data_IF_638023767850
#
_entry.id   IF_638023767850
#
_cell.length_a   1.000
_cell.length_b   1.000
_cell.length_c   1.000
_cell.angle_alpha   90.00
_cell.angle_beta   90.00
_cell.angle_gamma   90.00
#
_symmetry.space_group_name_H-M   'P 1'
#
loop_
_entity.id
_entity.type
_entity.pdbx_description
1 polymer ?
#
# COMPACT_ATOMS: atom_id res chain seq x y z
N UNK A 1 3.50 -5.70 -10.07
CA UNK A 1 2.68 -4.45 -10.07
C UNK A 1 2.22 -3.75 -11.52
N UNK A 2 3.40 -3.90 -12.50
CA UNK A 2 2.35 -3.66 -13.78
C UNK A 2 0.99 -4.61 -14.08
N UNK A 3 0.99 -5.64 -13.48
CA UNK A 3 -0.36 -6.68 -13.39
C UNK A 3 -1.40 -6.24 -12.65
N UNK A 4 -1.03 -5.44 -11.48
CA UNK A 4 -2.35 -4.90 -10.79
C UNK A 4 -2.58 -3.22 -11.68
N UNK A 5 -1.67 -2.64 -12.41
CA UNK A 5 -2.11 -1.65 -13.05
C UNK A 5 -2.92 -1.63 -14.03
N UNK A 6 -2.75 -3.08 -14.64
CA UNK A 6 -3.37 -3.79 -15.95
C UNK A 6 -4.22 -4.76 -15.68
N UNK A 7 -4.74 -4.78 -14.34
CA UNK A 7 -5.97 -5.77 -13.59
C UNK A 7 -5.77 -7.19 -14.69
N UNK A 8 -5.01 -7.95 -14.53
CA UNK A 8 -4.67 -9.00 -15.01
C UNK A 8 -4.53 -10.14 -14.40
N UNK A 9 -4.24 -9.83 -13.18
CA UNK A 9 -4.45 -10.92 -12.18
C UNK A 9 -3.66 -12.45 -12.54
N UNK A 10 -2.72 -12.10 -13.41
CA UNK A 10 -1.59 -13.24 -13.25
C UNK A 10 -0.80 -13.81 -12.30
N UNK A 11 -0.18 -12.95 -11.64
CA UNK A 11 1.08 -12.72 -10.69
C UNK A 11 0.45 -12.13 -9.08
N UNK A 12 -0.34 -13.37 -8.70
CA UNK A 12 -0.60 -13.17 -7.24
C UNK A 12 0.39 -13.57 -6.18
N UNK A 13 0.13 -12.79 -4.84
CA UNK A 13 1.27 -12.53 -3.46
C UNK A 13 1.45 -14.17 -3.54
N UNK A 14 0.45 -15.06 -3.74
CA UNK A 14 1.13 -16.39 -3.46
C UNK A 14 2.28 -17.26 -4.57
N UNK A 15 1.73 -16.64 -5.84
CA UNK A 15 2.47 -17.43 -6.72
C UNK A 15 4.01 -16.57 -7.10
N UNK A 16 3.97 -15.21 -6.56
CA UNK A 16 5.20 -14.56 -6.70
C UNK A 16 5.80 -15.15 -5.38
N UNK A 17 5.47 -15.37 -4.04
CA UNK A 17 6.22 -15.81 -3.05
C UNK A 17 6.67 -17.49 -3.29
N UNK A 18 6.01 -18.58 -3.70
CA UNK A 18 6.07 -19.37 -4.35
C UNK A 18 7.10 -19.43 -5.25
N UNK A 19 7.35 -18.84 -6.24
CA UNK A 19 8.51 -18.89 -7.39
C UNK A 19 9.75 -17.88 -6.51
N UNK A 20 9.86 -16.86 -5.77
CA UNK A 20 10.44 -16.50 -5.15
C UNK A 20 11.58 -17.59 -4.08
N UNK A 21 10.21 -17.95 -3.09
CA UNK A 21 10.72 -19.15 -2.63
C UNK A 21 11.96 -20.53 -2.87
N UNK A 22 10.80 -20.87 -4.24
CA UNK A 22 11.40 -22.15 -4.80
C UNK A 22 13.24 -21.64 -5.41
N UNK A 23 13.06 -20.34 -6.15
CA UNK A 23 14.66 -20.01 -7.15
C UNK A 23 15.06 -19.67 -5.72
N UNK A 24 15.18 -18.88 -4.51
CA UNK A 24 15.97 -18.45 -4.09
C UNK A 24 16.73 -19.96 -3.26
N UNK A 25 15.38 -20.82 -2.66
CA UNK A 25 16.13 -22.20 -2.24
C UNK A 25 16.90 -23.27 -2.91
N UNK A 26 16.43 -23.28 -4.69
CA UNK A 26 17.86 -23.67 -5.61
C UNK A 26 18.82 -22.98 -5.25
N UNK A 27 18.78 -21.76 -5.67
CA UNK A 27 20.12 -21.17 -5.61
C UNK A 27 21.03 -20.94 -4.29
N UNK A 28 19.70 -21.45 -2.85
CA UNK A 28 21.05 -21.86 -1.74
C UNK A 28 21.28 -23.01 -1.63
N UNK A 29 20.80 -24.20 -2.31
CA UNK A 29 21.09 -25.36 -2.60
C UNK A 29 22.58 -25.86 -3.55
N UNK A 30 22.04 -24.68 -5.18
CA UNK A 30 23.50 -24.43 -5.90
C UNK A 30 24.43 -24.19 -5.21
N UNK A 31 24.88 -22.93 -3.63
CA UNK A 31 25.72 -22.57 -3.49
C UNK A 31 26.43 -23.47 -2.59
N UNK A 32 25.70 -24.42 -2.28
CA UNK A 32 26.21 -25.46 -1.23
C UNK A 32 26.35 -26.61 -2.14
N UNK A 33 26.33 -26.88 -3.42
CA UNK A 33 27.15 -27.63 -4.27
C UNK A 33 26.20 -28.98 -4.36
N UNK A 34 24.90 -28.76 -4.07
CA UNK A 34 24.33 -29.77 -4.08
C UNK A 34 23.06 -30.20 -5.80
N UNK A 35 23.35 -28.98 -6.83
CA UNK A 35 22.83 -28.83 -7.60
C UNK A 35 24.14 -28.44 -8.67
N UNK A 36 24.56 -29.16 -9.64
CA UNK A 36 24.91 -29.07 -10.48
C UNK A 36 24.97 -29.37 -12.18
N UNK A 37 24.95 -27.87 -12.82
CA UNK A 37 24.74 -27.97 -13.71
C UNK A 37 25.66 -28.86 -14.90
N UNK A 38 25.44 -29.27 -16.51
CA UNK A 38 26.34 -29.54 -17.49
C UNK A 38 27.48 -28.58 -17.58
N UNK A 39 27.44 -27.74 -17.77
CA UNK A 39 28.62 -26.71 -17.77
C UNK A 39 29.25 -26.20 -16.55
N UNK A 40 28.82 -26.65 -15.45
CA UNK A 40 30.17 -26.50 -14.35
C UNK A 40 30.64 -27.92 -13.63
N UNK A 41 32.01 -26.93 -13.41
CA UNK A 41 32.89 -27.95 -12.51
C UNK A 41 32.62 -27.99 -11.38
N UNK A 42 33.13 -29.84 -11.52
CA UNK A 42 32.72 -30.78 -10.01
C UNK A 42 33.37 -29.80 -8.82
N UNK A 43 32.54 -29.79 -8.01
CA UNK A 43 32.42 -29.06 -6.51
C UNK A 43 33.38 -29.72 -5.57
N UNK A 44 34.20 -30.11 -5.05
CA UNK A 44 34.83 -31.30 -3.61
C UNK A 44 34.63 -30.29 -2.93
N UNK A 45 34.46 -29.46 -2.31
CA UNK A 45 34.52 -28.60 -1.04
C UNK A 45 33.88 -27.33 -1.29
N UNK A 46 33.25 -27.08 -0.64
CA UNK A 46 32.76 -25.73 0.06
C UNK A 46 33.47 -24.50 0.59
N UNK A 47 33.62 -23.37 -0.24
CA UNK A 47 34.50 -22.52 0.25
C UNK A 47 33.68 -21.79 1.34
N UNK A 48 34.83 -20.86 2.21
CA UNK A 48 34.02 -20.13 3.40
C UNK A 48 32.92 -18.54 2.77
N UNK A 49 33.54 -18.10 1.72
CA UNK A 49 32.38 -16.81 1.42
C UNK A 49 31.08 -17.80 1.15
N UNK A 50 31.40 -18.66 0.15
CA UNK A 50 29.87 -19.33 -0.63
C UNK A 50 29.34 -19.96 0.40
N UNK A 51 29.78 -20.31 1.43
CA UNK A 51 28.93 -21.21 2.93
C UNK A 51 28.34 -20.07 3.40
N UNK A 52 29.06 -18.65 3.54
CA UNK A 52 28.20 -17.62 4.30
C UNK A 52 26.71 -16.93 2.74
N UNK A 53 27.26 -16.82 1.99
CA UNK A 53 25.93 -16.43 0.51
C UNK A 53 25.29 -17.87 0.99
N UNK A 54 25.16 -18.57 1.23
CA UNK A 54 24.41 -19.81 0.83
C UNK A 54 23.95 -19.71 2.10
N UNK A 55 24.25 -19.45 3.35
CA UNK A 55 23.29 -18.97 4.72
C UNK A 55 22.68 -17.83 4.58
N UNK A 56 22.97 -16.81 4.23
CA UNK A 56 22.16 -15.60 3.53
C UNK A 56 20.91 -15.89 2.98
N UNK A 57 21.30 -16.19 1.86
CA UNK A 57 20.09 -16.75 0.68
C UNK A 57 18.85 -17.96 1.63
N UNK A 58 19.65 -18.64 1.68
CA UNK A 58 18.17 -20.01 2.86
C UNK A 58 18.25 -19.21 3.55
N UNK A 59 18.58 -18.55 4.62
CA UNK A 59 18.12 -17.27 5.99
C UNK A 59 16.90 -16.72 5.13
N UNK A 60 17.28 -15.45 3.99
CA UNK A 60 16.50 -15.38 3.50
C UNK A 60 15.03 -15.95 2.84
N UNK A 61 15.09 -17.19 2.21
CA UNK A 61 14.19 -17.87 1.59
C UNK A 61 13.18 -18.33 2.91
N UNK A 62 13.57 -18.67 4.23
CA UNK A 62 13.04 -19.31 5.51
C UNK A 62 12.18 -18.41 5.91
N UNK A 63 12.41 -16.70 5.48
CA UNK A 63 12.35 -15.45 6.48
C UNK A 63 10.84 -15.17 5.11
N UNK A 64 10.79 -15.91 4.28
CA UNK A 64 9.52 -15.90 3.46
C UNK A 64 8.55 -16.56 3.34
N UNK A 65 8.76 -17.81 3.82
CA UNK A 65 7.79 -18.88 4.33
C UNK A 65 6.68 -18.47 5.06
N UNK A 66 6.99 -18.08 6.26
CA UNK A 66 5.96 -17.20 6.95
C UNK A 66 4.62 -16.60 6.39
N UNK A 67 4.89 -16.17 4.94
CA UNK A 67 4.06 -14.89 4.03
C UNK A 67 3.26 -15.74 3.07
N UNK A 68 3.52 -17.23 3.13
CA UNK A 68 2.52 -18.02 2.30
C UNK A 68 1.09 -18.45 3.46
N UNK A 69 1.24 -17.73 4.49
CA UNK A 69 -0.08 -18.33 5.43
C UNK A 69 -0.54 -16.43 5.65
N UNK A 70 0.00 -15.07 4.43
CA UNK A 70 -0.77 -13.94 4.88
C UNK A 70 0.22 -12.87 5.83
N UNK A 71 1.78 -13.48 6.51
CA UNK A 71 2.00 -12.91 7.42
C UNK A 71 2.61 -11.35 6.22
N UNK A 72 3.14 -10.56 6.66
CA UNK A 72 2.93 -9.01 5.83
C UNK A 72 4.59 -8.47 5.85
N UNK A 73 5.24 -10.05 5.95
CA UNK A 73 6.63 -9.21 5.73
C UNK A 73 7.34 -8.64 5.62
N UNK A 74 7.26 -7.58 6.68
CA UNK A 74 7.29 -6.37 6.30
C UNK A 74 8.91 -5.38 5.88
N UNK A 75 10.25 -6.75 5.96
CA UNK A 75 11.10 -6.19 4.89
C UNK A 75 11.20 -6.18 3.51
N UNK A 76 10.43 -6.83 3.07
CA UNK A 76 10.06 -7.04 1.52
C UNK A 76 8.85 -6.54 1.00
N UNK A 77 7.63 -6.34 1.84
CA UNK A 77 6.55 -5.92 1.82
C UNK A 77 5.98 -4.84 0.49
N UNK A 78 7.16 -4.14 0.76
CA UNK A 78 7.15 -2.81 -0.38
C UNK A 78 7.44 -3.29 -1.78
N UNK A 79 7.69 -4.80 -2.01
CA UNK A 79 7.90 -5.22 -3.46
C UNK A 79 7.13 -6.29 -3.97
N UNK A 80 6.36 -7.17 -2.71
CA UNK A 80 5.64 -8.07 -3.09
C UNK A 80 4.10 -7.76 -3.47
N UNK A 81 3.33 -8.38 -3.87
CA UNK A 81 2.13 -8.17 -4.26
C UNK A 81 1.41 -8.15 -3.20
N UNK A 82 0.13 -7.14 -3.31
CA UNK A 82 -0.70 -6.45 -1.81
C UNK A 82 -1.29 -7.83 -1.07
N UNK A 83 -1.29 -7.95 0.27
CA UNK A 83 -2.08 -8.96 0.68
C UNK A 83 -3.88 -9.43 0.01
N UNK A 84 -4.63 -8.71 -0.34
CA UNK A 84 -5.93 -9.10 -1.01
C UNK A 84 -5.74 -9.79 -1.99
N UNK A 85 -4.89 -9.96 -2.58
CA UNK A 85 -4.48 -10.91 -3.94
C UNK A 85 -4.21 -12.42 -4.01
N UNK A 86 -3.89 -12.44 -2.24
CA UNK A 86 -3.58 -13.81 -1.29
C UNK A 86 -5.15 -14.36 -1.32
N UNK A 87 -5.33 -15.73 -1.52
CA UNK A 87 -6.23 -16.61 -1.01
C UNK A 87 -6.33 -17.00 0.36
N UNK A 88 -4.80 -17.64 0.75
CA UNK A 88 -4.72 -18.11 2.19
C UNK A 88 -4.27 -16.81 2.84
N UNK A 89 -4.81 -16.26 3.72
CA UNK A 89 -4.64 -15.15 4.38
C UNK A 89 -5.04 -15.83 5.87
N UNK A 90 -4.18 -16.05 6.73
CA UNK A 90 -5.05 -16.04 8.34
C UNK A 90 -4.37 -15.06 9.24
N UNK A 91 -3.94 -13.71 8.71
CA UNK A 91 -2.98 -12.59 9.21
C UNK A 91 -4.11 -11.96 9.86
N UNK A 92 -4.81 -11.55 7.96
CA UNK A 92 -5.73 -10.40 8.05
C UNK A 92 -6.74 -10.05 9.23
N UNK A 93 -7.71 -11.80 8.92
CA UNK A 93 -8.60 -11.55 9.43
C UNK A 93 -8.65 -11.72 11.18
N UNK A 94 -7.43 -11.99 11.74
CA UNK A 94 -6.60 -11.88 13.21
C UNK A 94 -6.98 -10.44 13.34
N UNK A 95 -6.65 -9.37 12.76
CA UNK A 95 -5.82 -8.67 13.16
C UNK A 95 -7.57 -7.74 12.98
N UNK A 96 -8.76 -8.19 12.35
CA UNK A 96 -9.92 -7.70 11.86
C UNK A 96 -10.77 -8.21 12.89
N UNK A 97 -10.33 -9.18 14.24
CA UNK A 97 -11.21 -9.47 15.10
C UNK A 97 -11.86 -10.62 15.35
N UNK A 98 -11.00 -11.11 14.19
CA UNK A 98 -11.65 -13.73 14.24
C UNK A 98 -13.03 -13.68 13.85
N UNK A 99 -12.64 -14.18 12.86
CA UNK A 99 -13.48 -15.39 12.53
C UNK A 99 -14.83 -15.26 10.87
N UNK A 100 -13.87 -15.54 10.00
CA UNK A 100 -14.20 -16.32 9.02
C UNK A 100 -12.92 -16.09 7.99
N UNK A 101 -12.24 -17.47 7.28
CA UNK A 101 -11.81 -17.42 6.55
C UNK A 101 -12.21 -16.80 4.70
N UNK A 102 -11.62 -15.34 4.95
CA UNK A 102 -12.21 -14.71 3.81
C UNK A 102 -12.04 -14.96 2.90
N UNK A 103 -13.20 -15.09 2.02
CA UNK A 103 -13.01 -15.77 0.37
C UNK A 103 -13.01 -14.20 -0.09
N UNK A 104 -12.53 -13.65 -1.50
CA UNK A 104 -11.93 -12.64 -1.80
C UNK A 104 -12.70 -11.30 -1.22
N UNK A 105 -12.07 -10.09 -0.59
CA UNK A 105 -12.65 -9.16 0.70
C UNK A 105 -13.95 -8.88 -0.46
N UNK A 106 -15.12 -8.25 0.25
CA UNK A 106 -15.94 -8.08 -0.44
C UNK A 106 -15.60 -6.89 -1.25
N UNK A 107 -15.60 -6.75 -2.75
CA UNK A 107 -15.32 -6.03 -3.51
C UNK A 107 -16.22 -4.51 -3.00
N UNK A 108 -15.49 -3.49 -3.11
CA UNK A 108 -16.19 -1.95 -2.23
C UNK A 108 -17.83 -1.69 -3.52
N UNK A 109 -18.32 -2.34 -3.60
CA UNK A 109 -19.45 -2.26 -4.78
C UNK A 109 -20.42 -1.53 -5.14
N UNK A 110 -20.32 -1.11 -3.44
CA UNK A 110 -21.47 0.43 -3.63
C UNK A 110 -20.91 1.78 -3.79
N UNK A 111 -19.16 1.56 -3.82
CA UNK A 111 -18.29 3.07 -3.90
C UNK A 111 -18.24 3.10 -5.33
N UNK A 112 -18.06 4.07 -6.19
CA UNK A 112 -17.34 4.30 -7.88
C UNK A 112 -16.33 3.68 -8.08
N UNK A 113 -16.06 2.72 -8.64
CA UNK A 113 -15.22 1.76 -9.26
C UNK A 113 -14.41 1.35 -7.51
N UNK A 114 -15.52 0.59 -6.93
CA UNK A 114 -14.89 -0.62 -6.27
C UNK A 114 -14.94 -1.72 -6.09
N UNK A 115 -15.48 -2.28 -7.88
CA UNK A 115 -15.07 -3.68 -8.24
C UNK A 115 -13.63 -3.35 -9.14
N UNK A 116 -12.67 -2.61 -8.83
CA UNK A 116 -11.35 -2.23 -9.64
C UNK A 116 -10.61 -2.05 -8.58
N UNK A 117 -10.60 -1.66 -7.37
CA UNK A 117 -10.06 -1.37 -6.01
C UNK A 117 -10.32 -1.97 -4.88
N UNK A 118 -9.23 -2.56 -4.37
CA UNK A 118 -9.18 -3.50 -2.65
C UNK A 118 -8.65 -2.35 -1.90
N UNK A 119 -9.39 -1.97 -0.90
CA UNK A 119 -8.94 -1.39 0.46
C UNK A 119 -8.09 -2.44 0.92
N UNK A 120 -7.23 -1.83 1.72
CA UNK A 120 -6.43 -2.61 2.93
C UNK A 120 -6.84 -3.06 4.20
N UNK A 121 -6.78 -3.91 4.60
CA UNK A 121 -7.23 -4.32 6.26
C UNK A 121 -8.29 -4.27 6.39
N UNK A 122 -9.42 -4.17 5.45
CA UNK A 122 -11.08 -4.28 5.38
C UNK A 122 -11.53 -3.02 5.77
N UNK A 123 -10.58 -1.87 5.53
CA UNK A 123 -11.46 -0.57 5.49
C UNK A 123 -12.37 0.19 4.38
N UNK A 124 -13.18 0.42 4.67
CA UNK A 124 -14.34 0.99 3.87
C UNK A 124 -13.97 2.48 3.00
N UNK A 125 -13.13 2.06 2.11
CA UNK A 125 -12.55 3.60 1.32
C UNK A 125 -13.41 3.27 -0.12
N UNK A 126 -13.32 4.95 -0.58
CA UNK A 126 -13.60 5.36 -1.56
C UNK A 126 -12.61 5.48 -2.44
N UNK A 127 -13.01 5.41 -3.54
CA UNK A 127 -12.22 5.45 -5.40
C UNK A 127 -12.28 6.89 -5.74
N UNK A 128 -13.45 7.77 -5.96
CA UNK A 128 -13.60 9.06 -6.82
C UNK A 128 -13.90 9.80 -5.55
N UNK A 129 -13.19 10.69 -5.95
CA UNK A 129 -12.94 11.96 -4.79
C UNK A 129 -14.39 12.90 -4.48
N UNK A 130 -15.35 12.93 -5.29
CA UNK A 130 -16.41 13.37 -5.49
C UNK A 130 -17.72 12.77 -4.62
N UNK A 131 -17.73 11.32 -4.86
CA UNK A 131 -18.12 10.73 -3.84
C UNK A 131 -17.57 10.70 -2.45
N UNK A 132 -16.27 10.85 -2.06
CA UNK A 132 -15.89 10.55 -1.18
C UNK A 132 -16.25 11.76 0.25
N UNK A 133 -15.77 12.94 -0.79
CA UNK A 133 -16.72 14.13 -0.39
C UNK A 133 -17.64 14.14 0.05
N UNK A 134 -18.64 14.03 -0.86
CA UNK A 134 -20.24 13.90 -0.33
C UNK A 134 -20.26 13.18 0.88
N UNK A 135 -19.88 12.08 0.74
CA UNK A 135 -19.97 11.10 2.07
C UNK A 135 -19.63 11.89 3.49
N UNK A 136 -18.23 12.38 3.24
CA UNK A 136 -17.58 13.17 4.75
C UNK A 136 -18.46 14.46 4.72
N UNK A 137 -19.27 15.22 4.16
CA UNK A 137 -19.57 16.53 4.26
C UNK A 137 -21.26 15.67 4.99
N UNK A 138 -22.30 14.54 4.42
CA UNK A 138 -23.03 14.20 5.08
C UNK A 138 -23.11 13.28 6.34
N UNK A 139 -21.13 12.62 6.83
CA UNK A 139 -21.26 12.01 7.76
C UNK A 139 -20.88 13.00 8.92
N UNK A 140 -19.98 14.33 8.59
CA UNK A 140 -19.48 14.83 9.23
C UNK A 140 -18.15 14.76 9.52
N UNK A 141 -17.78 14.15 9.14
CA UNK A 141 -16.28 13.37 9.18
C UNK A 141 -15.16 13.97 8.53
N UNK A 142 -14.11 14.11 8.84
CA UNK A 142 -12.75 14.98 7.34
C UNK A 142 -12.42 13.64 7.20
N UNK A 143 -12.38 13.78 5.15
CA UNK A 143 -11.74 13.53 4.52
C UNK A 143 -9.85 13.03 4.57
N UNK A 144 -10.15 12.08 4.45
CA UNK A 144 -8.45 11.34 4.28
C UNK A 144 -8.29 10.98 2.85
N UNK A 145 -7.33 12.08 1.83
CA UNK A 145 -7.15 11.89 0.90
C UNK A 145 -6.01 11.20 1.03
N UNK A 146 -5.81 9.95 0.21
CA UNK A 146 -4.45 8.89 0.10
C UNK A 146 -4.11 9.24 -1.91
N UNK A 147 -3.03 9.63 -1.91
CA UNK A 147 -2.84 9.53 -3.59
C UNK A 147 -1.96 8.49 -3.23
N UNK A 148 -2.34 7.23 -4.01
CA UNK A 148 -1.54 6.38 -3.74
C UNK A 148 -1.18 5.39 -5.50
N UNK A 149 -0.42 4.23 -5.44
CA UNK A 149 -0.05 3.88 -6.92
C UNK A 149 -0.23 2.35 -6.82
N UNK A 150 -0.31 1.58 -7.58
CA UNK A 150 -0.42 0.11 -7.57
C UNK A 150 1.24 -0.05 -8.11
N UNK A 151 2.23 0.34 -8.60
CA UNK A 151 3.44 0.46 -8.21
C UNK A 151 4.40 1.11 -7.28
N UNK A 152 3.69 1.74 -6.38
CA UNK A 152 4.31 2.49 -5.31
C UNK A 152 4.63 1.66 -4.33
N UNK A 153 5.75 1.42 -4.02
CA UNK A 153 6.77 0.77 -3.20
C UNK A 153 6.72 1.39 -1.71
N UNK A 154 6.41 2.50 -1.48
CA UNK A 154 6.33 3.58 -0.24
C UNK A 154 5.26 3.49 0.43
N UNK A 155 4.10 3.09 -0.63
CA UNK A 155 2.54 3.13 -0.41
C UNK A 155 2.53 1.63 0.49
N UNK A 156 2.87 0.82 -0.47
CA UNK A 156 2.45 -1.00 0.08
C UNK A 156 3.65 -1.05 1.73
N UNK A 157 4.19 -0.01 1.79
CA UNK A 157 5.23 -0.38 2.89
C UNK A 157 4.68 0.54 4.10
N UNK A 158 4.03 1.74 3.69
CA UNK A 158 2.99 2.84 4.66
C UNK A 158 1.83 1.63 4.89
N UNK A 159 0.91 0.80 3.74
CA UNK A 159 -0.10 0.03 4.17
C UNK A 159 0.08 -1.56 5.45
N UNK A 160 1.37 -2.14 4.73
CA UNK A 160 1.86 -3.43 5.84
C UNK A 160 2.34 -2.71 6.93
N UNK A 161 2.93 -1.49 7.56
CA UNK A 161 3.86 -1.54 8.58
C UNK A 161 3.55 -0.09 9.51
N UNK A 162 2.36 0.73 8.93
CA UNK A 162 1.93 1.65 9.49
C UNK A 162 0.64 1.83 9.88
N UNK A 163 -0.43 1.36 9.03
CA UNK A 163 -1.77 1.25 8.73
C UNK A 163 -2.57 0.49 9.61
N UNK A 164 -2.16 -1.10 10.23
CA UNK A 164 -2.07 -2.19 10.64
C UNK A 164 -2.04 -1.32 12.17
N UNK A 165 -0.89 -0.43 12.82
CA UNK A 165 -1.18 -0.76 13.92
C UNK A 165 -2.22 0.15 14.80
N UNK A 166 -2.58 -0.57 16.07
CA UNK A 166 -3.25 -0.79 16.52
C UNK A 166 -3.73 0.81 17.28
N UNK A 167 -3.19 1.97 17.24
CA UNK A 167 -3.31 3.24 17.22
C UNK A 167 -3.93 4.10 16.22
N UNK A 168 -3.80 3.48 14.68
CA UNK A 168 -4.28 4.09 13.52
C UNK A 168 -4.92 3.68 12.99
N UNK A 169 -5.04 2.26 12.68
CA UNK A 169 -6.27 1.07 12.52
C UNK A 169 -7.45 1.85 12.70
N UNK A 170 -7.99 2.32 13.98
CA UNK A 170 -9.24 2.36 14.46
C UNK A 170 -9.41 3.68 14.19
N UNK A 171 -8.34 4.95 14.18
CA UNK A 171 -8.63 6.41 13.48
C UNK A 171 -9.03 6.36 12.41
N UNK A 172 -8.30 5.61 11.13
CA UNK A 172 -8.77 5.39 9.72
C UNK A 172 -9.91 5.17 9.83
N UNK A 173 -10.68 3.83 10.74
CA UNK A 173 -12.01 3.28 10.36
C UNK A 173 -13.12 4.27 10.67
N UNK A 174 -13.20 4.53 12.02
CA UNK A 174 -13.94 5.17 12.52
C UNK A 174 -13.94 6.83 12.11
N UNK A 175 -13.08 7.78 12.55
CA UNK A 175 -12.64 8.70 12.41
C UNK A 175 -12.61 10.05 10.99
N UNK A 176 -11.97 9.00 9.85
CA UNK A 176 -12.11 9.82 8.53
C UNK A 176 -13.35 8.87 7.73
N UNK A 177 -13.41 9.79 6.93
CA UNK A 177 -13.70 8.82 5.20
C UNK A 177 -12.25 9.21 4.35
N UNK A 178 -12.09 7.62 4.46
CA UNK A 178 -10.74 7.49 3.31
C UNK A 178 -11.28 6.83 2.24
N UNK A 179 -10.55 7.85 1.16
CA UNK A 179 -10.32 8.00 -0.39
C UNK A 179 -9.28 7.69 -0.52
N UNK A 180 -8.96 6.52 -1.61
CA UNK A 180 -7.53 5.93 -2.00
C UNK A 180 -7.97 6.86 -3.77
N UNK A 181 -6.34 7.10 -4.19
CA UNK A 181 -6.89 8.09 -5.70
C UNK A 181 -5.50 7.72 -6.17
N UNK A 182 -5.69 6.46 -7.03
CA UNK A 182 -4.45 5.69 -7.57
C UNK A 182 -4.11 6.43 -9.17
N UNK A 183 -2.91 6.92 -8.91
CA UNK A 183 -2.38 8.06 -10.03
C UNK A 183 -1.30 7.00 -11.24
N UNK A 184 -1.55 5.96 -11.18
CA UNK A 184 -0.92 4.97 -11.96
C UNK A 184 -2.02 3.91 -12.71
N UNK A 185 -3.00 4.21 -12.24
CA UNK A 185 -4.05 3.15 -12.97
C UNK A 185 -4.32 3.63 -14.62
N UNK A 186 -4.60 2.39 -14.85
CA UNK A 186 -4.82 2.67 -16.51
C UNK A 186 -6.28 2.90 -16.93
N UNK A 187 -7.40 2.44 -15.81
CA UNK A 187 -8.60 2.53 -16.48
C UNK A 187 -9.16 3.98 -17.62
N UNK A 188 -9.79 3.57 -18.40
CA UNK A 188 -10.14 4.55 -19.18
C UNK A 188 -11.23 5.27 -18.57
N UNK A 189 -11.38 6.78 -18.24
CA UNK A 189 -12.65 7.34 -18.15
C UNK A 189 -13.52 7.55 -19.05
N UNK A 190 -15.01 7.79 -18.50
CA UNK A 190 -16.00 8.19 -19.29
C UNK A 190 -15.89 8.88 -20.45
N UNK A 191 -16.23 8.97 -21.60
CA UNK A 191 -16.20 10.23 -22.43
C UNK A 191 -15.96 11.31 -21.97
N UNK A 192 -16.99 12.01 -21.66
CA UNK A 192 -17.87 12.81 -20.90
C UNK A 192 -17.05 13.42 -19.93
N UNK A 193 -16.35 12.73 -18.92
CA UNK A 193 -15.25 13.11 -18.08
C UNK A 193 -13.39 13.59 -18.51
N UNK A 194 -13.33 13.22 -19.69
CA UNK A 194 -11.98 13.27 -20.57
C UNK A 194 -12.21 14.88 -20.85
N UNK A 195 -11.20 15.25 -20.48
CA UNK A 195 -10.58 16.81 -20.99
C UNK A 195 -9.41 16.84 -21.04
N UNK A 196 -8.69 18.36 -21.29
CA UNK A 196 -7.57 18.46 -21.51
C UNK A 196 -6.78 19.27 -19.95
N UNK A 197 -6.39 19.39 -19.21
CA UNK A 197 -5.80 19.86 -17.64
C UNK A 197 -5.80 21.52 -18.30
N UNK A 198 -6.38 22.33 -17.61
CA UNK A 198 -5.59 23.41 -17.39
C UNK A 198 -4.29 23.95 -16.97
N UNK A 199 -3.80 23.12 -16.16
CA UNK A 199 -2.42 22.80 -15.71
C UNK A 199 -1.62 22.57 -15.96
N UNK A 200 -1.71 21.47 -16.54
CA UNK A 200 -0.67 20.73 -17.50
C UNK A 200 -0.44 20.89 -18.67
N UNK A 201 -1.93 21.35 -19.18
CA UNK A 201 -2.29 20.91 -20.74
C UNK A 201 -2.26 19.34 -21.41
N UNK A 202 -2.38 18.49 -20.59
CA UNK A 202 -2.55 16.85 -21.03
C UNK A 202 -3.69 16.50 -20.96
N UNK A 203 -3.81 15.59 -21.80
CA UNK A 203 -5.35 15.04 -22.08
C UNK A 203 -5.46 14.20 -21.03
N UNK A 204 -6.57 13.95 -19.93
CA UNK A 204 -7.15 13.60 -18.88
C UNK A 204 -7.82 12.11 -19.26
N UNK A 205 -7.24 11.47 -20.17
CA UNK A 205 -8.22 9.96 -20.39
C UNK A 205 -8.49 8.99 -19.78
N UNK A 206 -7.29 8.93 -18.45
CA UNK A 206 -7.50 7.54 -17.47
C UNK A 206 -7.49 8.72 -16.22
N UNK A 207 -8.16 7.20 -15.19
CA UNK A 207 -7.75 7.78 -13.65
C UNK A 207 -6.39 8.09 -13.17
N UNK A 208 -5.37 7.52 -13.71
CA UNK A 208 -4.09 8.19 -13.44
C UNK A 208 -3.91 9.54 -13.88
N UNK A 209 -4.25 9.99 -15.19
CA UNK A 209 -4.38 11.33 -15.33
C UNK A 209 -5.12 12.21 -14.34
N UNK A 210 -6.23 12.03 -14.17
CA UNK A 210 -7.18 12.50 -13.67
C UNK A 210 -6.97 12.67 -12.10
N UNK A 211 -5.96 11.50 -11.25
CA UNK A 211 -5.65 11.79 -10.36
C UNK A 211 -4.38 12.37 -9.64
N UNK A 212 -3.28 11.93 -11.09
CA UNK A 212 -2.25 12.90 -11.02
C UNK A 212 -2.38 14.44 -11.54
N UNK A 213 -3.15 14.98 -12.25
CA UNK A 213 -3.31 16.56 -12.33
C UNK A 213 -4.17 17.01 -11.34
N UNK A 214 -4.91 16.45 -10.55
CA UNK A 214 -5.43 16.97 -9.13
C UNK A 214 -4.34 17.11 -7.95
N UNK A 215 -2.97 15.48 -8.01
CA UNK A 215 -2.52 16.07 -7.17
C UNK A 215 -1.36 17.21 -7.03
N UNK A 216 -0.74 17.62 -8.72
CA UNK A 216 -0.44 18.46 -9.02
C UNK A 216 -0.88 20.13 -9.14
N UNK A 217 -2.24 19.91 -9.55
CA UNK A 217 -2.93 21.51 -9.63
C UNK A 217 -3.28 21.56 -8.56
N UNK A 218 -3.72 21.25 -7.70
CA UNK A 218 -4.68 21.44 -6.25
C UNK A 218 -3.34 21.45 -5.30
N UNK A 219 -2.22 20.41 -5.23
CA UNK A 219 -1.38 20.37 -4.02
C UNK A 219 -0.02 20.69 -4.07
N UNK A 220 0.54 21.57 -5.40
CA UNK A 220 1.92 21.09 -6.28
C UNK A 220 2.53 20.27 -5.63
N UNK A 221 2.06 18.69 -6.13
CA UNK A 221 2.66 17.86 -5.70
C UNK A 221 2.50 16.08 -6.65
N UNK A 222 3.45 15.84 -6.61
CA UNK A 222 3.89 14.81 -7.56
C UNK A 222 4.24 13.12 -7.06
N UNK A 223 4.63 13.07 -5.68
CA UNK A 223 5.20 12.16 -5.07
C UNK A 223 3.98 11.15 -4.72
N UNK A 224 4.45 9.55 -4.49
CA UNK A 224 3.16 8.55 -3.65
C UNK A 224 4.33 8.39 -2.63
N UNK A 225 3.70 7.96 -1.24
CA UNK A 225 2.29 7.59 -0.92
C UNK A 225 2.03 9.53 -0.32
N UNK A 226 1.09 9.96 -0.86
CA UNK A 226 1.11 11.38 0.03
C UNK A 226 -0.34 11.46 0.29
N UNK A 227 -0.52 12.08 1.69
CA UNK A 227 -1.74 12.13 2.25
C UNK A 227 -2.26 13.28 2.90
N UNK A 228 -3.39 13.59 2.26
CA UNK A 228 -4.15 15.12 2.47
C UNK A 228 -5.49 15.17 3.54
N UNK A 229 -5.39 15.87 4.49
CA UNK A 229 -6.39 16.07 5.66
C UNK A 229 -7.37 17.04 4.88
N UNK A 230 -8.68 16.76 4.62
CA UNK A 230 -9.61 17.83 4.58
C UNK A 230 -10.79 17.83 5.46
N UNK A 231 -10.73 19.67 6.07
CA UNK A 231 -12.20 19.40 6.23
C UNK A 231 -13.45 19.36 5.56
N UNK A 232 -14.65 18.79 5.61
CA UNK A 232 -15.37 18.33 4.95
C UNK A 232 -16.39 19.91 4.41
N UNK A 233 -15.74 20.82 5.67
CA UNK A 233 -16.91 22.59 4.97
C UNK A 233 -16.29 23.35 4.98
N UNK A 234 -15.02 23.28 4.35
CA UNK A 234 -14.01 23.95 4.27
C UNK A 234 -13.87 24.12 2.71
N UNK A 235 -13.99 24.93 1.63
CA UNK A 235 -13.98 25.67 0.33
C UNK A 235 -12.62 24.96 0.04
N UNK A 236 -12.36 23.95 -1.64
CA UNK A 236 -11.15 23.72 -2.17
C UNK A 236 -10.00 24.84 -1.87
N UNK A 237 -9.40 25.18 -1.43
CA UNK A 237 -8.11 26.03 -1.33
C UNK A 237 -7.89 26.81 -0.09
N UNK A 238 -8.52 26.56 1.05
CA UNK A 238 -8.32 27.13 2.44
C UNK A 238 -7.02 26.11 2.91
N UNK A 239 -5.63 26.29 2.89
CA UNK A 239 -4.53 25.42 3.66
C UNK A 239 -5.04 24.12 3.11
N UNK A 240 -4.34 23.09 2.25
CA UNK A 240 -3.94 21.70 2.52
C UNK A 240 -2.65 21.68 3.34
N UNK A 241 -3.21 21.38 4.78
CA UNK A 241 -2.41 21.03 5.65
C UNK A 241 -1.56 20.03 5.05
N UNK A 242 -0.66 19.53 4.53
CA UNK A 242 0.04 18.61 4.82
C UNK A 242 0.20 18.33 6.12
N UNK A 243 0.10 16.80 6.55
CA UNK A 243 -0.04 17.32 8.63
C UNK A 243 1.02 17.08 8.71
N UNK A 244 1.74 18.11 8.66
CA UNK A 244 3.72 17.99 9.03
C UNK A 244 3.62 17.20 10.60
N UNK A 245 2.14 17.20 11.36
CA UNK A 245 2.37 16.40 12.55
C UNK A 245 1.41 15.14 12.50
N UNK A 246 0.71 14.21 11.69
CA UNK A 246 0.48 12.96 11.51
C UNK A 246 0.81 11.98 11.44
N UNK A 247 2.03 12.13 10.59
CA UNK A 247 3.02 11.11 10.42
C UNK A 247 4.34 11.57 11.67
N UNK A 248 4.66 12.98 11.96
CA UNK A 248 5.51 12.94 12.51
C UNK A 248 5.06 12.60 14.18
N UNK A 249 3.66 12.94 14.44
CA UNK A 249 2.81 12.35 16.07
C UNK A 249 3.22 10.85 16.23
N UNK A 250 2.69 10.41 14.86
CA UNK A 250 2.68 9.40 15.14
C UNK A 250 4.12 8.23 15.06
N UNK A 251 4.84 8.83 14.25
CA UNK A 251 6.27 8.60 14.63
C UNK A 251 7.03 9.01 15.95
N UNK A 252 7.10 9.94 16.10
CA UNK A 252 7.89 11.04 17.13
C UNK A 252 7.59 10.32 19.00
N UNK A 253 6.06 9.73 19.05
CA UNK A 253 5.61 9.12 20.04
C UNK A 253 6.70 7.81 20.72
N UNK A 254 7.19 7.41 19.63
CA UNK A 254 8.13 6.21 19.46
C UNK A 254 9.85 6.66 19.80
N UNK A 255 10.10 7.81 19.46
CA UNK A 255 11.44 8.56 19.65
C UNK A 255 11.71 8.85 20.67
N UNK A 256 10.55 9.33 21.74
CA UNK A 256 11.63 10.67 22.68
C UNK A 256 10.51 10.14 24.03
N UNK A 257 10.77 9.45 24.60
CA UNK A 257 10.51 9.14 26.17
C UNK A 257 10.49 10.29 27.20
N UNK A 258 10.91 11.34 26.91
CA UNK A 258 10.99 12.63 27.67
C UNK A 258 11.48 14.05 27.12
N UNK A 259 10.25 14.26 26.67
CA UNK A 259 10.31 15.98 26.90
C UNK A 259 8.84 16.53 26.75
N UNK A 260 8.56 17.66 27.89
CA UNK A 260 7.08 17.72 28.57
C UNK A 260 7.00 18.93 28.01
N UNK A 261 6.95 19.16 26.49
CA UNK A 261 6.83 20.58 25.67
C UNK A 261 6.05 20.33 24.52
N UNK A 262 5.75 19.24 24.03
CA UNK A 262 5.08 18.95 22.62
C UNK A 262 3.20 18.35 22.99
N UNK A 263 3.17 18.88 24.22
CA UNK A 263 1.53 18.48 24.55
C UNK A 263 0.70 20.03 23.64
N UNK A 264 1.40 20.87 23.95
CA UNK A 264 0.39 22.09 23.51
C UNK A 264 0.55 22.36 22.05
N UNK A 265 1.18 21.41 21.41
CA UNK A 265 0.75 21.61 19.98
C UNK A 265 -0.30 20.48 18.95
N UNK A 266 -0.54 19.70 20.18
CA UNK A 266 -1.55 18.62 19.73
C UNK A 266 -3.07 18.65 19.82
N UNK A 267 -3.57 19.95 20.87
CA UNK A 267 -4.74 20.37 21.00
C UNK A 267 -5.39 21.64 20.56
N UNK A 268 -4.33 22.37 19.82
CA UNK A 268 -4.97 23.41 19.48
C UNK A 268 -5.05 23.64 17.68
N UNK A 269 -5.63 22.91 17.26
CA UNK A 269 -6.49 23.47 16.28
C UNK A 269 -7.52 24.93 16.33
N UNK A 270 -7.58 25.09 15.03
CA UNK A 270 -9.02 25.50 14.33
C UNK A 270 -8.69 24.76 13.24
#
# INVERSE_FOLDING_TARGET
>A
NVDLAYHWEWFDREIFLVLWIVIFAMLGFYLLGKIQFAHDSPLPTVSVPRLFLAIAVLAFTTYLVPGLWGAPLNAVSAFLPPQYTQDFDLYTPLLAGGGQVAGPPPAHTQHKYGNLFHAPLGLDAYFDYDEARAAALAAGKPLMIDFTGHACVNCRKMEASVWPNPTVLPLLRDKYVLVQLYVDDKTELPEAEQTVSKFSGRNLRTLANKWSDLQASRYNASSQPFYVLLDPKTLPGSSAQQPRNFLTCLVLKKRYKKAFVLTWACLAAP
#
